data_IF_533143757156
#
_entry.id   IF_533143757156
#
_cell.length_a   1.000
_cell.length_b   1.000
_cell.length_c   1.000
_cell.angle_alpha   90.00
_cell.angle_beta   90.00
_cell.angle_gamma   90.00
#
_symmetry.space_group_name_H-M   'P 1'
#
loop_
_entity.id
_entity.type
_entity.pdbx_description
1 polymer ?
#
# COMPACT_ATOMS: atom_id res chain seq x y z
N UNK A 1 -13.94 -11.36 -15.95
CA UNK A 1 -13.32 -12.30 -14.82
C UNK A 1 -13.90 -11.50 -13.75
N UNK A 2 -14.73 -12.02 -12.82
CA UNK A 2 -15.09 -11.44 -11.33
C UNK A 2 -13.81 -11.38 -10.55
N UNK A 3 -13.53 -9.93 -9.84
CA UNK A 3 -12.85 -9.29 -9.07
C UNK A 3 -12.33 -10.58 -7.38
N UNK A 4 -11.41 -11.25 -6.91
CA UNK A 4 -11.50 -11.55 -6.12
C UNK A 4 -12.03 -11.06 -4.91
N UNK A 5 -12.96 -11.16 -4.03
CA UNK A 5 -13.16 -10.92 -2.56
C UNK A 5 -11.58 -10.35 -2.01
N UNK A 6 -12.17 -9.27 -1.13
CA UNK A 6 -10.22 -8.63 -0.42
C UNK A 6 -10.56 -9.32 1.47
N UNK A 7 -9.68 -9.76 1.50
CA UNK A 7 -9.64 -10.50 3.03
C UNK A 7 -9.17 -9.61 3.85
N UNK A 8 -9.27 -9.26 5.15
CA UNK A 8 -8.42 -8.10 6.20
C UNK A 8 -8.49 -9.58 7.35
N UNK A 9 -7.07 -9.35 7.71
CA UNK A 9 -6.74 -10.00 9.04
C UNK A 9 -6.27 -8.80 10.49
N UNK A 10 -7.54 -8.79 11.31
CA UNK A 10 -6.94 -7.84 12.54
C UNK A 10 -5.27 -8.13 12.75
N UNK A 11 -4.86 -7.06 13.01
CA UNK A 11 -3.25 -7.20 13.65
C UNK A 11 -2.49 -7.59 12.46
N UNK A 12 -2.68 -7.89 10.95
CA UNK A 12 -1.63 -7.96 10.03
C UNK A 12 -1.52 -6.94 8.98
N UNK A 13 -0.35 -6.03 8.68
CA UNK A 13 -0.31 -5.36 7.93
C UNK A 13 -0.68 -5.46 6.28
N UNK A 14 -1.29 -4.49 5.17
CA UNK A 14 -1.82 -4.66 4.44
C UNK A 14 -1.14 -3.69 3.19
N UNK A 15 -0.06 -3.45 1.88
CA UNK A 15 -0.10 -2.51 0.94
C UNK A 15 -1.21 -2.33 -0.01
N UNK A 16 -1.95 -1.26 0.39
CA UNK A 16 -3.09 -0.81 -0.18
C UNK A 16 -2.80 0.46 -1.54
N UNK A 17 -3.35 0.30 -2.37
CA UNK A 17 -2.90 1.03 -3.57
C UNK A 17 -4.49 1.67 -3.91
N UNK A 18 -4.59 3.08 -3.94
CA UNK A 18 -5.79 3.60 -4.72
C UNK A 18 -5.38 4.04 -5.81
N UNK A 19 -6.01 4.42 -6.98
CA UNK A 19 -5.73 5.05 -8.86
C UNK A 19 -6.69 5.74 -9.39
N UNK A 20 -6.11 7.33 -9.72
CA UNK A 20 -7.45 8.06 -10.31
C UNK A 20 -7.63 7.09 -11.76
N UNK A 21 -8.80 7.11 -12.08
CA UNK A 21 -9.91 7.20 -12.96
C UNK A 21 -8.75 7.31 -14.43
N UNK A 22 -8.68 6.26 -15.26
CA UNK A 22 -7.47 6.54 -16.36
C UNK A 22 -6.49 7.22 -16.39
N UNK A 23 -5.65 6.74 -14.60
CA UNK A 23 -4.72 7.28 -14.00
C UNK A 23 -4.24 8.67 -14.41
N UNK A 24 -6.02 9.03 -14.88
CA UNK A 24 -5.18 11.07 -13.99
C UNK A 24 -5.40 11.49 -13.01
N UNK A 25 -4.84 12.82 -12.89
CA UNK A 25 -4.64 13.29 -11.69
C UNK A 25 -5.62 13.46 -11.10
N UNK A 26 -4.97 12.71 -9.41
CA UNK A 26 -6.13 13.23 -8.33
C UNK A 26 -5.76 14.45 -7.23
N UNK A 27 -4.73 14.89 -7.35
CA UNK A 27 -4.05 15.72 -6.67
C UNK A 27 -3.76 16.98 -7.95
N UNK A 28 -3.86 18.34 -7.61
CA UNK A 28 -3.56 19.29 -8.41
C UNK A 28 -3.08 20.29 -8.33
N UNK A 29 -2.96 20.34 -6.29
CA UNK A 29 -2.87 21.64 -5.75
C UNK A 29 -2.01 21.13 -4.58
N UNK A 30 -1.25 21.57 -3.78
CA UNK A 30 -0.63 21.22 -2.16
C UNK A 30 -1.64 21.32 -1.62
N UNK A 31 -2.94 21.95 -1.07
CA UNK A 31 -4.66 22.11 -0.89
C UNK A 31 -4.66 20.52 -1.10
N UNK A 32 -5.01 19.89 -2.01
CA UNK A 32 -5.83 18.57 -2.20
C UNK A 32 -4.50 17.48 -1.81
N UNK A 33 -3.37 17.27 -1.11
CA UNK A 33 -2.66 16.88 -0.54
C UNK A 33 -2.85 16.69 1.21
N UNK A 34 -3.20 17.96 1.62
CA UNK A 34 -3.08 18.61 2.52
C UNK A 34 -4.42 17.80 2.88
N UNK A 35 -5.59 18.29 2.55
CA UNK A 35 -6.81 17.83 2.68
C UNK A 35 -6.96 15.89 2.53
N UNK A 36 -6.37 15.72 2.20
CA UNK A 36 -6.43 14.15 1.36
C UNK A 36 -5.87 13.69 3.19
N UNK A 37 -4.29 13.93 3.38
CA UNK A 37 -4.20 13.39 4.91
C UNK A 37 -4.79 13.67 6.16
N UNK A 38 -5.56 14.96 6.20
CA UNK A 38 -6.48 14.89 7.02
C UNK A 38 -7.34 14.28 7.20
N UNK A 39 -8.54 13.97 6.35
CA UNK A 39 -9.25 12.94 6.48
C UNK A 39 -8.89 11.47 6.07
N UNK A 40 -7.48 11.23 6.15
CA UNK A 40 -6.63 9.91 6.33
C UNK A 40 -7.16 9.78 7.53
N UNK A 41 -5.91 10.64 8.20
CA UNK A 41 -5.81 10.66 9.73
C UNK A 41 -7.67 10.78 10.82
N UNK A 42 -8.30 11.30 10.09
CA UNK A 42 -9.87 11.11 10.39
C UNK A 42 -10.37 9.85 10.08
N UNK A 43 -9.96 9.36 9.07
CA UNK A 43 -10.98 7.85 8.82
C UNK A 43 -9.78 6.67 9.57
N UNK A 44 -8.68 6.99 10.07
CA UNK A 44 -7.93 5.55 10.11
C UNK A 44 -7.85 5.53 11.84
N UNK A 45 -8.14 6.89 12.48
CA UNK A 45 -8.36 6.96 13.85
C UNK A 45 -9.67 6.30 14.05
N UNK A 46 -11.08 6.67 13.09
CA UNK A 46 -12.41 6.33 13.53
C UNK A 46 -12.88 4.67 13.14
N UNK A 47 -11.94 4.19 12.14
CA UNK A 47 -11.93 2.82 11.66
C UNK A 47 -10.69 1.88 12.34
N UNK A 48 -9.95 2.39 13.01
CA UNK A 48 -9.26 1.63 14.00
C UNK A 48 -7.89 0.93 13.08
N UNK A 49 -7.65 2.12 12.18
CA UNK A 49 -6.48 1.91 11.14
C UNK A 49 -5.51 2.33 11.46
N UNK A 50 -4.09 1.13 11.79
CA UNK A 50 -2.76 2.22 11.91
C UNK A 50 -2.19 2.34 10.49
N UNK A 51 -1.45 3.64 10.10
CA UNK A 51 -0.76 3.46 8.86
C UNK A 51 0.49 3.75 9.16
N UNK A 52 1.49 2.93 8.99
CA UNK A 52 3.08 2.91 8.99
C UNK A 52 3.62 3.87 7.89
N UNK A 53 3.57 3.67 6.70
CA UNK A 53 3.76 4.35 5.46
C UNK A 53 2.74 4.59 4.92
N UNK A 54 3.40 6.01 4.21
CA UNK A 54 1.94 6.22 3.11
C UNK A 54 3.19 7.04 2.02
N UNK A 55 2.52 7.39 0.48
CA UNK A 55 2.68 8.02 -0.59
C UNK A 55 2.22 8.81 -1.53
N UNK A 56 1.29 9.84 -1.36
CA UNK A 56 0.66 10.54 -2.55
C UNK A 56 1.34 11.21 -3.51
N UNK A 57 0.80 10.18 -4.84
CA UNK A 57 1.94 10.43 -6.12
C UNK A 57 0.58 11.61 -7.14
N UNK A 58 0.85 12.02 -7.69
CA UNK A 58 -0.17 12.85 -8.41
C UNK A 58 -1.45 12.19 -9.03
N UNK A 59 -1.73 10.71 -9.32
CA UNK A 59 -2.44 10.08 -9.66
C UNK A 59 -2.76 8.65 -8.84
N UNK A 60 -1.81 8.36 -7.93
CA UNK A 60 -2.64 7.11 -6.87
C UNK A 60 -1.65 7.53 -5.51
N UNK A 61 -2.26 6.55 -4.80
CA UNK A 61 -1.90 6.81 -3.38
C UNK A 61 -1.24 5.11 -2.85
N UNK A 62 -0.41 5.13 -2.20
CA UNK A 62 0.00 3.73 -1.66
C UNK A 62 -0.14 4.22 -0.08
N UNK A 63 -0.46 3.19 0.55
CA UNK A 63 -0.60 2.93 2.27
C UNK A 63 0.11 1.77 2.82
N UNK A 64 0.64 1.77 3.53
CA UNK A 64 0.96 0.64 4.27
C UNK A 64 0.23 0.95 5.72
N UNK A 65 -1.04 -0.36 5.90
CA UNK A 65 -2.00 0.11 7.09
C UNK A 65 -1.99 -1.31 7.61
N UNK A 66 -2.20 -1.10 9.30
CA UNK A 66 -2.92 -2.42 9.89
C UNK A 66 -4.12 -2.04 10.41
N UNK A 67 -5.23 -2.81 10.10
CA UNK A 67 -6.29 -2.80 10.92
C UNK A 67 -6.55 -3.19 11.61
N UNK A 68 -6.80 -3.24 12.97
CA UNK A 68 -7.16 -3.55 14.15
C UNK A 68 -8.90 -4.47 14.25
N UNK A 69 -9.69 -4.52 13.15
CA UNK A 69 -11.04 -4.92 12.72
C UNK A 69 -11.24 -5.54 11.55
N UNK A 70 -11.75 -6.86 11.31
CA UNK A 70 -12.10 -7.28 10.03
C UNK A 70 -12.35 -6.41 8.73
N UNK A 71 -13.19 -4.98 9.31
CA UNK A 71 -13.91 -3.97 8.33
C UNK A 71 -12.88 -2.97 8.31
N UNK A 72 -11.98 -2.55 9.05
CA UNK A 72 -11.26 -1.48 8.90
C UNK A 72 -11.02 -0.98 7.66
N UNK A 73 -10.29 -1.67 7.00
CA UNK A 73 -9.29 -1.23 5.56
C UNK A 73 -10.46 -0.47 4.81
N UNK A 74 -11.79 -1.28 4.70
CA UNK A 74 -12.85 -1.26 3.81
C UNK A 74 -13.48 0.15 4.13
N UNK A 75 -13.99 0.81 5.60
CA UNK A 75 -15.04 1.40 6.47
C UNK A 75 -13.81 2.48 5.94
N UNK A 76 -12.49 2.92 6.48
CA UNK A 76 -11.70 3.38 5.99
C UNK A 76 -11.69 4.61 4.88
N UNK A 77 -11.28 3.44 3.78
CA UNK A 77 -11.01 3.54 2.29
C UNK A 77 -12.77 3.96 2.05
N UNK A 78 -13.53 3.62 2.48
CA UNK A 78 -15.29 4.27 1.99
C UNK A 78 -15.29 5.80 2.55
N UNK A 79 -15.05 6.04 3.76
CA UNK A 79 -15.24 7.42 4.53
C UNK A 79 -14.28 7.98 3.59
N UNK A 80 -12.93 7.79 3.64
CA UNK A 80 -11.71 8.62 2.69
C UNK A 80 -12.34 9.04 1.30
N UNK A 81 -12.60 8.27 0.54
CA UNK A 81 -13.40 8.13 -0.75
C UNK A 81 -14.00 8.72 -1.18
N UNK A 82 -15.42 8.79 0.02
CA UNK A 82 -16.45 10.07 -0.03
C UNK A 82 -16.19 11.29 0.33
N UNK A 83 -15.46 11.42 1.07
CA UNK A 83 -14.95 13.04 1.32
C UNK A 83 -14.14 13.45 0.19
N UNK A 84 -13.14 12.46 -0.18
CA UNK A 84 -12.38 13.38 -1.28
C UNK A 84 -12.73 13.39 -2.30
N UNK A 85 -13.65 12.56 -3.08
CA UNK A 85 -13.90 12.31 -4.56
C UNK A 85 -15.41 13.81 -4.12
N UNK A 86 -16.00 13.76 -3.26
CA UNK A 86 -16.85 15.31 -2.96
C UNK A 86 -16.09 16.71 -3.02
N UNK A 87 -15.19 16.83 -2.17
CA UNK A 87 -13.85 17.65 -2.18
C UNK A 87 -13.65 18.03 -3.52
N UNK A 88 -12.98 17.23 -4.18
CA UNK A 88 -12.24 17.33 -5.54
C UNK A 88 -12.74 17.63 -6.53
N UNK A 89 -14.18 17.05 -7.04
CA UNK A 89 -14.94 17.33 -7.64
C UNK A 89 -16.03 18.44 -7.83
N UNK A 90 -16.22 19.32 -6.38
CA UNK A 90 -16.52 20.58 -6.23
C UNK A 90 -15.50 21.44 -6.06
N UNK A 91 -14.14 21.46 -5.68
CA UNK A 91 -12.96 22.10 -5.77
C UNK A 91 -12.78 22.33 -7.64
N UNK A 92 -12.69 21.21 -8.52
CA UNK A 92 -12.62 21.67 -9.90
C UNK A 92 -13.74 21.39 -10.92
N UNK A 93 -14.47 21.07 -10.34
CA UNK A 93 -16.16 21.40 -11.06
C UNK A 93 -16.35 20.13 -12.08
N UNK A 94 -16.22 19.15 -11.34
CA UNK A 94 -16.43 17.72 -11.69
C UNK A 94 -17.19 17.30 -11.44
N UNK A 95 -17.39 15.89 -12.40
CA UNK A 95 -19.11 15.45 -11.82
C UNK A 95 -18.34 13.74 -12.13
N UNK A 96 -18.84 12.56 -11.71
CA UNK A 96 -18.42 11.12 -11.39
C UNK A 96 -17.63 10.63 -10.90
N UNK A 97 -17.05 9.59 -10.95
CA UNK A 97 -16.15 8.87 -10.19
C UNK A 97 -14.75 9.49 -10.58
N UNK A 98 -14.17 9.43 -9.38
CA UNK A 98 -12.01 10.20 -9.34
C UNK A 98 -11.71 8.75 -9.19
N UNK A 99 -11.84 6.98 -8.85
CA UNK A 99 -11.08 6.20 -8.72
C UNK A 99 -11.33 5.40 -9.78
N UNK A 100 -10.39 4.62 -10.48
CA UNK A 100 -10.15 3.85 -11.02
C UNK A 100 -11.16 2.64 -10.75
N UNK A 101 -11.78 2.25 -9.82
CA UNK A 101 -12.73 1.68 -9.46
C UNK A 101 -12.25 1.00 -7.83
N UNK A 102 -12.48 0.48 -6.99
CA UNK A 102 -12.07 -0.19 -5.65
C UNK A 102 -10.63 -0.10 -5.77
N UNK A 103 -9.84 0.62 -4.34
CA UNK A 103 -8.75 -0.02 -4.22
C UNK A 103 -7.98 -1.55 -4.33
N UNK A 104 -6.58 -1.84 -4.24
CA UNK A 104 -6.47 -2.76 -3.81
C UNK A 104 -5.73 -2.87 -2.68
N UNK A 105 -5.58 -4.34 -2.14
CA UNK A 105 -4.89 -4.45 -1.06
C UNK A 105 -4.18 -6.02 -1.22
N UNK A 106 -2.87 -5.85 -0.71
CA UNK A 106 -1.69 -7.27 -0.26
C UNK A 106 -1.69 -7.19 1.08
N UNK A 107 -2.12 -8.41 1.83
CA UNK A 107 -1.34 -9.00 3.11
C UNK A 107 0.14 -9.39 2.52
N UNK A 108 0.79 -8.44 4.28
CA UNK A 108 2.11 -8.62 4.21
C UNK A 108 3.05 -9.28 5.28
N UNK A 109 3.53 -10.16 5.04
CA UNK A 109 4.74 -10.90 6.38
C UNK A 109 5.00 -9.82 6.88
N UNK A 110 4.75 -9.44 8.16
CA UNK A 110 5.17 -8.40 8.01
C UNK A 110 6.81 -8.08 9.02
N UNK A 111 7.14 -9.59 8.97
CA UNK A 111 8.85 -9.46 9.53
C UNK A 111 9.55 -9.84 8.71
N UNK A 112 8.77 -10.01 7.37
CA UNK A 112 9.83 -10.54 5.86
C UNK A 112 10.11 -8.71 5.45
N UNK A 113 9.23 -8.67 5.33
CA UNK A 113 8.51 -7.71 4.00
C UNK A 113 8.06 -6.74 4.72
N UNK A 114 7.67 -6.20 5.75
CA UNK A 114 7.34 -4.62 5.89
C UNK A 114 8.03 -3.25 5.89
N UNK A 115 9.53 -3.91 6.83
CA UNK A 115 10.64 -2.38 6.34
C UNK A 115 10.22 -2.17 4.70
N UNK A 116 11.19 -3.53 3.91
CA UNK A 116 10.91 -3.70 2.19
C UNK A 116 9.75 -2.89 2.01
N UNK A 117 8.74 -3.08 2.39
CA UNK A 117 7.18 -2.29 1.70
C UNK A 117 7.35 -0.70 2.22
N UNK A 118 7.56 -0.14 3.26
CA UNK A 118 7.90 0.62 3.69
C UNK A 118 8.97 1.68 2.83
N UNK A 119 10.09 1.15 2.28
CA UNK A 119 10.97 1.46 1.35
C UNK A 119 10.49 1.65 -0.02
N UNK A 120 9.64 0.68 -0.26
CA UNK A 120 9.21 0.66 -1.58
C UNK A 120 8.21 1.78 -1.97
N UNK A 121 7.15 1.79 -0.74
CA UNK A 121 6.84 3.26 -0.79
C UNK A 121 7.11 4.35 -0.92
N UNK A 122 8.55 4.88 -0.34
CA UNK A 122 8.85 6.14 0.51
C UNK A 122 9.57 6.08 -1.06
N UNK A 123 10.26 4.63 -1.68
CA UNK A 123 11.43 5.14 -2.85
C UNK A 123 10.49 5.81 -3.87
N UNK A 124 9.07 5.42 -4.27
CA UNK A 124 8.91 5.73 -5.40
C UNK A 124 8.50 6.95 -6.04
N UNK A 125 9.03 7.74 -5.79
CA UNK A 125 8.86 9.08 -6.37
C UNK A 125 10.35 8.91 -6.85
N UNK A 126 11.91 8.67 -6.49
CA UNK A 126 12.61 8.65 -7.25
C UNK A 126 12.85 7.93 -8.62
N UNK A 127 11.78 6.54 -8.25
CA UNK A 127 12.20 5.41 -8.73
C UNK A 127 10.87 4.98 -10.21
N UNK A 128 9.99 5.56 -9.96
CA UNK A 128 9.07 5.26 -10.90
C UNK A 128 9.17 6.35 -11.72
N UNK A 129 9.04 7.82 -11.75
CA UNK A 129 8.96 9.01 -12.41
C UNK A 129 9.91 10.05 -12.38
N UNK A 130 10.80 10.02 -11.59
CA UNK A 130 12.09 10.87 -11.49
C UNK A 130 11.34 12.32 -10.98
N UNK A 131 10.57 12.16 -10.14
CA UNK A 131 10.16 12.75 -9.50
C UNK A 131 10.65 13.53 -8.58
N UNK A 132 11.95 12.89 -7.95
CA UNK A 132 12.74 13.65 -7.11
C UNK A 132 14.30 13.04 -6.93
N UNK A 133 14.92 12.78 -6.73
CA UNK A 133 15.97 12.60 -6.48
C UNK A 133 16.26 12.10 -5.72
N UNK A 134 15.80 12.23 -4.43
CA UNK A 134 16.22 11.33 -3.29
C UNK A 134 14.83 11.39 -2.32
N UNK A 135 14.06 10.24 -1.51
CA UNK A 135 12.97 10.33 -1.31
C UNK A 135 12.55 11.50 -0.12
N UNK A 136 13.83 12.26 0.43
CA UNK A 136 13.23 13.61 1.03
C UNK A 136 12.99 14.89 0.35
N UNK A 137 12.88 14.45 -0.96
CA UNK A 137 12.66 15.77 -1.60
C UNK A 137 11.42 15.78 -2.02
N UNK A 138 10.89 14.61 -1.94
CA UNK A 138 9.26 14.49 -2.29
C UNK A 138 8.53 14.70 -0.72
N UNK A 139 7.88 15.88 -0.80
CA UNK A 139 7.14 16.27 0.81
C UNK A 139 5.39 15.29 1.12
N UNK A 140 5.34 14.55 0.33
CA UNK A 140 4.09 13.77 0.14
C UNK A 140 4.32 12.03 0.58
N UNK A 141 5.29 12.15 0.90
CA UNK A 141 5.43 11.12 1.98
C UNK A 141 5.60 10.64 3.64
N UNK A 142 5.32 9.80 4.24
CA UNK A 142 5.67 9.20 5.47
C UNK A 142 7.44 9.19 5.59
N UNK A 143 8.32 9.40 4.41
CA UNK A 143 9.99 9.44 4.88
C UNK A 143 10.32 10.60 5.46
N UNK A 144 9.53 11.78 5.83
CA UNK A 144 9.88 12.61 7.00
C UNK A 144 9.92 12.83 7.88
N UNK A 145 8.76 11.34 8.44
CA UNK A 145 8.60 10.65 9.72
C UNK A 145 9.63 9.89 10.01
N UNK A 146 9.17 9.14 9.17
CA UNK A 146 9.90 7.63 9.74
C UNK A 146 11.95 7.76 9.47
N UNK A 147 12.21 8.86 8.48
CA UNK A 147 13.53 8.42 8.82
C UNK A 147 14.20 9.70 9.25
N UNK A 148 13.17 11.18 9.19
CA UNK A 148 13.60 12.54 9.52
C UNK A 148 13.44 12.86 10.60
N UNK A 149 12.53 12.39 11.60
CA UNK A 149 11.52 12.60 12.43
C UNK A 149 10.45 13.66 12.78
N UNK A 150 10.41 14.26 11.55
CA UNK A 150 9.36 14.95 11.55
C UNK A 150 7.76 14.72 12.30
N UNK A 151 7.03 15.50 12.68
CA UNK A 151 6.32 14.90 13.77
C UNK A 151 5.04 14.42 12.23
N UNK A 152 4.17 13.90 12.40
CA UNK A 152 3.17 13.28 11.79
C UNK A 152 2.04 12.61 12.52
N UNK A 153 0.98 13.07 12.59
CA UNK A 153 -0.09 12.44 13.41
C UNK A 153 -1.18 11.27 12.75
N UNK A 154 -0.38 10.93 11.51
CA UNK A 154 -1.30 9.95 10.41
C UNK A 154 -0.29 8.85 10.70
N UNK A 155 0.82 8.86 11.00
CA UNK A 155 1.93 7.81 11.47
C UNK A 155 1.73 7.02 12.74
N UNK A 156 1.72 5.56 12.48
CA UNK A 156 1.24 5.02 14.04
C UNK A 156 2.91 4.03 13.67
N UNK A 157 3.40 3.95 14.69
CA UNK A 157 4.81 3.04 14.29
C UNK A 157 4.93 1.58 14.64
N UNK A 158 5.22 0.50 14.05
CA UNK A 158 4.93 -0.45 13.97
C UNK A 158 6.42 -1.17 14.70
N UNK A 159 6.25 -2.32 15.55
CA UNK A 159 7.38 -2.97 16.31
C UNK A 159 8.35 -3.49 15.65
N UNK A 160 8.27 -3.85 14.24
CA UNK A 160 9.52 -3.85 12.89
C UNK A 160 10.14 -2.80 12.91
N UNK A 161 9.68 -1.64 12.82
CA UNK A 161 10.60 -0.34 12.92
C UNK A 161 11.22 -0.34 14.39
N UNK A 162 10.37 0.00 15.45
CA UNK A 162 10.22 0.32 16.89
C UNK A 162 11.89 -0.56 17.28
N UNK A 163 11.72 -1.97 16.31
CA UNK A 163 13.38 -3.00 17.01
C UNK A 163 14.82 -2.47 16.16
N UNK A 164 15.04 -1.35 15.19
CA UNK A 164 15.71 -0.78 14.19
C UNK A 164 16.47 0.31 15.43
N UNK A 165 15.99 0.59 16.93
CA UNK A 165 16.60 1.09 18.01
C UNK A 165 15.83 1.69 19.16
N UNK A 166 16.49 1.73 20.11
CA UNK A 166 16.18 1.99 21.81
C UNK A 166 15.47 3.65 21.72
N UNK A 167 16.30 4.45 21.07
CA UNK A 167 15.14 5.29 21.06
C UNK A 167 15.36 6.37 19.53
N UNK A 168 14.58 7.29 19.23
CA UNK A 168 14.18 7.49 17.83
C UNK A 168 15.14 8.25 17.28
N UNK A 169 15.80 8.73 17.56
CA UNK A 169 16.90 9.14 16.69
C UNK A 169 17.84 7.84 16.04
N UNK A 170 18.28 6.80 17.08
CA UNK A 170 19.09 5.46 16.75
C UNK A 170 17.61 4.72 15.55
N UNK A 171 16.57 4.49 15.80
CA UNK A 171 15.29 4.31 14.70
C UNK A 171 15.35 5.08 13.22
N UNK A 172 15.68 6.44 13.37
CA UNK A 172 15.86 7.47 12.37
C UNK A 172 17.24 7.08 11.29
N UNK A 173 17.83 6.79 11.95
CA UNK A 173 19.08 6.44 11.86
C UNK A 173 19.44 5.39 11.00
N UNK A 174 18.79 4.20 11.90
CA UNK A 174 19.21 3.00 11.10
C UNK A 174 18.03 2.45 9.92
N UNK A 175 16.99 3.64 10.04
CA UNK A 175 16.16 3.65 9.07
C UNK A 175 16.53 4.16 7.73
N UNK A 176 17.33 5.49 8.25
CA UNK A 176 18.09 5.85 6.67
C UNK A 176 19.30 5.01 6.18
N UNK A 177 19.94 4.25 6.80
CA UNK A 177 20.98 3.45 6.59
C UNK A 177 20.32 2.21 5.29
N UNK A 178 19.28 1.77 5.56
CA UNK A 178 18.28 1.04 4.41
C UNK A 178 18.13 1.41 2.69
N UNK A 179 18.15 2.83 3.12
CA UNK A 179 18.02 3.44 1.76
C UNK A 179 19.07 3.47 0.85
N UNK A 180 20.29 3.46 1.47
CA UNK A 180 21.65 3.22 0.96
C UNK A 180 21.73 2.32 0.14
N UNK A 181 21.22 1.21 0.65
CA UNK A 181 21.25 -0.16 -0.09
C UNK A 181 20.16 -0.32 -1.34
N UNK A 182 20.11 -0.93 -2.48
CA UNK A 182 19.46 -1.03 -3.62
C UNK A 182 18.16 -2.05 -2.78
N UNK A 183 16.92 -1.76 -3.07
CA UNK A 183 16.36 -3.06 -2.93
C UNK A 183 16.31 -4.10 -3.73
N UNK A 184 16.88 -5.33 -3.53
CA UNK A 184 16.81 -6.61 -4.46
C UNK A 184 15.48 -6.27 -5.49
N UNK A 185 15.81 -7.22 -6.50
CA UNK A 185 15.06 -6.90 -7.85
C UNK A 185 14.44 -7.97 -7.66
N UNK A 186 14.58 -8.90 -6.93
CA UNK A 186 13.72 -9.74 -7.01
C UNK A 186 12.57 -9.97 -5.60
N UNK A 187 12.62 -8.68 -4.66
CA UNK A 187 12.08 -8.15 -3.81
C UNK A 187 11.36 -7.40 -4.21
N UNK A 188 11.46 -6.20 -5.25
CA UNK A 188 10.76 -5.41 -5.69
C UNK A 188 10.09 -6.17 -6.79
N UNK A 189 9.94 -6.85 -7.50
CA UNK A 189 9.13 -8.11 -8.53
C UNK A 189 8.45 -8.74 -7.53
N UNK A 190 8.21 -9.21 -6.53
CA UNK A 190 8.07 -9.99 -5.14
C UNK A 190 6.72 -9.04 -5.03
N UNK A 191 6.64 -7.64 -4.42
CA UNK A 191 6.06 -6.50 -4.22
C UNK A 191 5.05 -6.18 -4.99
N UNK A 192 5.45 -5.86 -6.19
CA UNK A 192 4.69 -5.54 -7.41
C UNK A 192 3.68 -6.30 -8.06
N UNK A 193 4.03 -7.96 -8.57
CA UNK A 193 3.16 -8.91 -8.33
C UNK A 193 2.35 -9.31 -7.24
N UNK A 194 2.96 -9.24 -5.67
CA UNK A 194 2.09 -9.31 -4.85
C UNK A 194 0.54 -8.28 -5.05
N UNK A 195 1.44 -6.80 -4.68
CA UNK A 195 0.05 -5.66 -5.09
C UNK A 195 -0.56 -5.90 -6.57
N UNK A 196 0.14 -5.58 -7.33
CA UNK A 196 -1.44 -6.33 -8.50
C UNK A 196 -2.26 -7.17 -8.53
N UNK A 197 -1.61 -8.14 -8.38
CA UNK A 197 -2.86 -9.28 -8.59
C UNK A 197 -3.50 -9.64 -7.09
N UNK A 198 -3.47 -8.48 -6.07
CA UNK A 198 -3.90 -8.64 -4.82
C UNK A 198 -3.51 -10.14 -4.04
N UNK A 199 -2.19 -10.44 -4.24
CA UNK A 199 -2.09 -11.74 -3.30
C UNK A 199 -0.91 -11.93 -2.09
N UNK A 200 -1.13 -12.65 -1.51
CA UNK A 200 -0.54 -12.48 -0.29
C UNK A 200 1.30 -11.91 -0.53
N UNK A 201 2.26 -11.15 0.38
CA UNK A 201 3.39 -10.94 0.41
C UNK A 201 4.05 -11.85 1.04
N UNK A 202 4.75 -13.10 1.28
CA UNK A 202 4.99 -14.04 2.42
C UNK A 202 5.91 -15.05 1.74
N UNK A 203 6.71 -15.58 2.55
CA UNK A 203 7.02 -16.81 2.89
C UNK A 203 5.87 -17.94 2.90
N UNK A 204 6.62 -19.52 2.47
CA UNK A 204 5.66 -20.24 2.51
C UNK A 204 5.37 -20.82 3.66
N UNK A 205 5.63 -20.87 4.73
CA UNK A 205 4.93 -20.56 6.23
C UNK A 205 3.84 -19.57 6.60
N UNK A 206 4.33 -18.81 5.91
CA UNK A 206 3.74 -17.11 6.68
C UNK A 206 2.01 -17.69 5.70
N UNK A 207 2.06 -18.20 4.71
CA UNK A 207 1.30 -18.63 3.94
C UNK A 207 0.86 -19.75 3.75
N UNK A 208 1.12 -20.80 4.66
CA UNK A 208 0.40 -21.42 5.37
C UNK A 208 -0.28 -21.00 6.36
N UNK A 209 0.27 -20.29 7.10
CA UNK A 209 -0.67 -19.83 8.37
C UNK A 209 -1.77 -18.50 8.07
N UNK A 210 -1.60 -18.29 7.02
CA UNK A 210 -2.95 -17.64 6.07
C UNK A 210 -3.84 -18.60 5.60
N UNK A 211 -3.35 -19.60 5.00
CA UNK A 211 -4.44 -20.15 4.04
C UNK A 211 -5.13 -20.92 5.40
N UNK A 212 -4.80 -20.61 6.57
CA UNK A 212 -6.23 -21.57 7.51
C UNK A 212 -7.02 -20.60 7.76
N UNK A 213 -7.23 -19.06 7.46
CA UNK A 213 -7.81 -18.01 8.16
C UNK A 213 -8.69 -17.56 6.78
N UNK A 214 -8.21 -17.89 5.49
CA UNK A 214 -8.94 -17.39 4.72
C UNK A 214 -9.20 -18.56 3.58
N UNK A 215 -10.53 -18.83 2.82
CA UNK A 215 -11.09 -19.46 1.84
C UNK A 215 -10.71 -18.62 0.57
N UNK A 216 -9.67 -18.69 -0.19
CA UNK A 216 -9.48 -18.25 -1.34
C UNK A 216 -8.05 -18.48 -1.49
N UNK A 217 -7.84 -18.78 -2.48
CA UNK A 217 -6.36 -18.89 -3.28
C UNK A 217 -5.40 -17.85 -3.35
N UNK A 218 -4.14 -18.04 -2.23
CA UNK A 218 -3.09 -16.94 -1.54
C UNK A 218 -2.34 -16.60 -3.12
N UNK A 219 -2.19 -17.45 -3.75
CA UNK A 219 -0.99 -17.18 -5.06
C UNK A 219 -1.59 -17.35 -6.31
N UNK A 220 -1.16 -16.97 -7.59
CA UNK A 220 -1.55 -17.84 -8.82
C UNK A 220 -1.82 -18.91 -8.39
N UNK A 221 -2.62 -20.43 -8.97
CA UNK A 221 -2.45 -20.87 -9.61
C UNK A 221 -2.08 -21.19 -10.61
N UNK A 222 -1.05 -21.96 -11.24
CA UNK A 222 -0.43 -21.98 -12.43
C UNK A 222 -1.20 -21.28 -13.66
N UNK A 223 -1.32 -21.49 -14.61
CA UNK A 223 -2.38 -21.56 -16.04
C UNK A 223 -2.54 -22.84 -15.90
N UNK A 224 -3.48 -23.43 -15.68
CA UNK A 224 -3.96 -24.80 -15.71
C UNK A 224 -5.06 -24.34 -17.00
N UNK A 225 -4.40 -25.17 -18.06
CA UNK A 225 -5.11 -25.74 -19.63
C UNK A 225 -3.71 -26.30 -19.80
N UNK A 226 -3.86 -27.72 -19.68
CA UNK A 226 -3.40 -28.77 -20.22
C UNK A 226 -3.21 -28.43 -22.10
N UNK A 227 -2.92 -27.32 -22.50
CA UNK A 227 -3.17 -26.70 -24.32
C UNK A 227 -1.66 -27.89 -24.31
N UNK A 228 -0.96 -28.67 -23.97
CA UNK A 228 -0.09 -29.95 -24.48
C UNK A 228 -0.35 -31.06 -24.62
N UNK A 229 -1.43 -31.48 -23.96
CA UNK A 229 -1.80 -32.76 -23.82
C UNK A 229 -2.44 -33.24 -25.83
N UNK A 230 -2.00 -34.84 -25.65
CA UNK A 230 -2.90 -35.07 -27.06
C UNK A 230 -3.89 -34.97 -27.09
N UNK A 231 -4.87 -35.28 -26.17
CA UNK A 231 -6.33 -35.18 -25.75
C UNK A 231 -6.65 -33.65 -26.30
N UNK A 232 -5.95 -32.61 -26.00
CA UNK A 232 -6.46 -31.15 -26.50
C UNK A 232 -6.04 -31.09 -27.69
N UNK A 233 -5.46 -32.07 -28.94
CA UNK A 233 -4.94 -31.50 -30.16
C UNK A 233 -6.04 -32.79 -30.85
N UNK A 234 -6.22 -33.40 -30.35
CA UNK A 234 -7.19 -34.87 -31.24
C UNK A 234 -9.08 -33.90 -30.70
N UNK A 235 -9.13 -33.15 -30.75
CA UNK A 235 -10.32 -32.77 -29.92
C UNK A 235 -10.93 -31.13 -30.72
N UNK A 236 -10.00 -31.27 -31.88
CA UNK A 236 -10.41 -29.88 -32.46
C UNK A 236 -9.86 -30.64 -33.92
#
# INVERSE_FOLDING_TARGET
MARLPRFVIPGQPQHVIQRGNNRQAIFRAEADYQIFLEKLSEAANKHQCDIHAYLLMTNHVHLLVTPQTENGIGRMMQMLGRYYVHYFNNSYKRTGTLWEGRYKATLIDSEQYLLSCMRYIELNPVRAQNMAEHPADYPWSSYHCNALGKHNPVITSRREYQRLGAKDQDRQAAYRQLFRARIPEKTLAAIRDATNKAWVLGDKRFNAKIAKQIDRPLQSSGHGGDRKSKVFYDGQ
#
